data_IF_492883621499
#
_entry.id   IF_492883621499
#
_cell.length_a   1.000
_cell.length_b   1.000
_cell.length_c   1.000
_cell.angle_alpha   90.00
_cell.angle_beta   90.00
_cell.angle_gamma   90.00
#
_symmetry.space_group_name_H-M   'P 1'
#
loop_
_entity.id
_entity.type
_entity.pdbx_description
1 polymer ?
#
# COMPACT_ATOMS: atom_id res chain seq x y z
N UNK A 1 49.54 -1.28 -34.92
CA UNK A 1 48.29 -1.53 -34.47
C UNK A 1 48.00 -2.58 -33.04
N UNK A 2 48.91 -2.82 -32.54
CA UNK A 2 49.34 -3.24 -30.86
C UNK A 2 48.62 -2.38 -30.05
N UNK A 3 48.34 -0.80 -30.20
CA UNK A 3 48.16 -0.06 -29.25
C UNK A 3 46.94 0.38 -29.51
N UNK A 4 46.07 -0.05 -30.63
CA UNK A 4 45.05 0.43 -30.64
C UNK A 4 44.30 -0.49 -30.07
N UNK A 5 44.66 -1.95 -29.98
CA UNK A 5 43.69 -3.10 -29.52
C UNK A 5 43.79 -3.07 -28.52
N UNK A 6 44.61 -2.09 -27.38
CA UNK A 6 44.65 -2.15 -25.70
C UNK A 6 43.72 -0.89 -25.25
N UNK A 7 42.90 -0.18 -26.12
CA UNK A 7 42.30 0.98 -26.22
C UNK A 7 40.62 0.45 -26.50
N UNK A 8 40.64 -0.66 -26.86
CA UNK A 8 39.47 -1.06 -26.90
C UNK A 8 39.00 -1.84 -25.68
N UNK A 9 39.84 -2.59 -25.28
CA UNK A 9 39.43 -3.28 -23.91
C UNK A 9 39.29 -2.77 -23.02
N UNK A 10 39.82 -1.46 -22.37
CA UNK A 10 39.67 -0.12 -21.37
C UNK A 10 38.15 0.41 -21.24
N UNK A 11 37.00 0.57 -22.29
CA UNK A 11 36.05 0.95 -22.51
C UNK A 11 34.90 -0.27 -22.35
N UNK A 12 35.09 -1.35 -21.69
CA UNK A 12 34.18 -2.59 -21.23
C UNK A 12 33.82 -2.79 -19.96
N UNK A 13 34.37 -2.15 -19.17
CA UNK A 13 34.46 -2.16 -17.76
C UNK A 13 33.66 -1.59 -17.14
N UNK A 14 32.88 -0.51 -17.99
CA UNK A 14 31.93 0.68 -17.46
C UNK A 14 30.24 0.58 -17.27
N UNK A 15 30.04 -0.86 -17.85
CA UNK A 15 28.87 -1.07 -17.83
C UNK A 15 27.91 -2.14 -16.96
N UNK A 16 28.75 -1.91 -16.14
CA UNK A 16 28.05 -2.22 -14.43
C UNK A 16 27.45 -1.20 -13.72
N UNK A 17 26.00 -0.91 -14.42
CA UNK A 17 25.77 -0.51 -13.35
C UNK A 17 25.03 -1.13 -12.27
N UNK A 18 25.29 -1.21 -11.22
CA UNK A 18 24.82 -2.06 -10.24
C UNK A 18 23.47 -0.75 -8.92
N UNK A 19 22.44 -1.28 -9.63
CA UNK A 19 21.41 -0.70 -9.18
C UNK A 19 21.91 -0.87 -8.01
N UNK A 20 22.71 -0.22 -7.12
CA UNK A 20 22.57 -0.64 -5.36
C UNK A 20 21.12 -0.18 -5.16
N UNK A 21 21.03 -1.64 -3.74
CA UNK A 21 19.52 -1.27 -3.11
C UNK A 21 19.70 -0.40 -2.74
N UNK A 22 18.35 0.29 -2.52
CA UNK A 22 18.13 1.91 -1.77
C UNK A 22 17.11 2.00 -0.55
N UNK A 23 15.98 0.48 -0.68
CA UNK A 23 15.49 0.45 0.45
C UNK A 23 16.22 -0.89 1.07
N UNK A 24 16.11 -0.76 2.34
CA UNK A 24 16.48 -1.44 3.66
C UNK A 24 15.54 -1.85 4.45
N UNK A 25 14.74 -2.98 4.97
CA UNK A 25 13.53 -3.74 5.48
C UNK A 25 13.91 -4.31 6.32
N UNK A 26 14.49 -4.10 7.41
CA UNK A 26 14.80 -5.18 8.65
C UNK A 26 13.91 -4.56 9.98
N UNK A 27 14.03 -5.76 11.05
CA UNK A 27 13.53 -6.13 11.99
C UNK A 27 13.51 -6.87 12.89
N UNK A 28 12.34 -6.86 14.00
CA UNK A 28 12.78 -8.28 14.98
C UNK A 28 11.39 -8.77 15.07
N UNK A 29 11.07 -10.17 14.77
CA UNK A 29 9.44 -10.64 15.10
C UNK A 29 9.86 -11.77 16.53
N UNK A 30 9.74 -11.34 17.32
CA UNK A 30 9.49 -11.87 18.71
C UNK A 30 9.20 -13.23 18.66
N UNK A 31 9.28 -14.16 19.36
CA UNK A 31 9.00 -15.72 19.51
C UNK A 31 9.02 -16.40 18.01
N UNK A 32 9.54 -16.02 16.89
CA UNK A 32 10.11 -16.34 15.78
C UNK A 32 11.73 -17.43 15.92
N UNK A 33 11.33 -19.18 16.09
CA UNK A 33 12.49 -19.23 16.02
C UNK A 33 13.02 -19.86 15.07
N UNK A 34 11.69 -20.23 14.12
CA UNK A 34 12.35 -20.60 12.41
C UNK A 34 11.16 -20.06 11.60
N UNK A 35 11.40 -19.98 10.10
CA UNK A 35 10.34 -19.48 9.20
C UNK A 35 11.35 -18.57 8.42
N UNK A 36 10.46 -17.97 7.09
CA UNK A 36 10.44 -17.31 5.97
C UNK A 36 9.92 -16.10 5.94
N UNK A 37 11.18 -15.14 5.90
CA UNK A 37 10.07 -13.66 5.85
C UNK A 37 10.56 -13.33 4.32
N UNK A 38 9.23 -13.16 3.78
CA UNK A 38 9.54 -11.80 2.62
C UNK A 38 9.02 -11.11 2.33
N UNK A 39 9.53 -10.31 1.37
CA UNK A 39 9.30 -8.92 1.30
C UNK A 39 8.48 -9.07 -0.05
N UNK A 40 7.28 -8.55 -0.20
CA UNK A 40 6.56 -8.47 -1.46
C UNK A 40 6.00 -6.64 -1.91
N UNK A 41 5.63 -6.63 -3.33
CA UNK A 41 4.77 -5.82 -3.59
C UNK A 41 4.09 -5.90 -4.42
N UNK A 42 3.12 -4.95 -5.02
CA UNK A 42 2.16 -4.91 -5.94
C UNK A 42 3.08 -4.88 -7.16
N UNK A 43 2.71 -6.24 -8.10
CA UNK A 43 3.16 -5.51 -9.71
C UNK A 43 2.14 -5.94 -10.77
N UNK A 44 1.66 -4.82 -11.02
CA UNK A 44 0.38 -5.34 -12.19
C UNK A 44 -0.96 -5.65 -10.87
N UNK A 45 -1.30 -7.08 -11.94
CA UNK A 45 -2.71 -7.59 -10.65
C UNK A 45 -2.20 -8.54 -9.65
N UNK A 46 -0.85 -8.68 -9.32
CA UNK A 46 -0.22 -10.08 -8.93
C UNK A 46 0.69 -9.20 -7.63
N UNK A 47 0.86 -9.81 -6.61
CA UNK A 47 2.31 -9.60 -4.97
C UNK A 47 3.45 -10.67 -5.70
N UNK A 48 4.39 -9.78 -5.95
CA UNK A 48 5.73 -10.35 -6.48
C UNK A 48 6.90 -10.34 -5.06
N UNK A 49 7.47 -11.04 -4.82
CA UNK A 49 8.25 -11.91 -4.12
C UNK A 49 9.94 -11.06 -4.19
N UNK A 50 10.12 -9.48 -3.75
CA UNK A 50 11.49 -8.92 -4.25
C UNK A 50 12.78 -9.25 -3.08
N UNK A 51 12.53 -9.83 -2.16
CA UNK A 51 13.41 -10.65 -0.89
C UNK A 51 12.86 -11.64 -0.06
N UNK A 52 13.50 -11.99 0.19
CA UNK A 52 13.16 -13.16 1.38
C UNK A 52 14.43 -14.14 1.99
N UNK A 53 13.97 -13.69 3.12
CA UNK A 53 15.38 -14.93 4.06
C UNK A 53 14.85 -15.65 5.27
N UNK A 54 16.18 -16.78 5.58
CA UNK A 54 15.05 -17.64 6.58
C UNK A 54 15.75 -17.41 7.76
N UNK A 55 15.00 -17.53 8.60
CA UNK A 55 15.52 -16.89 10.36
C UNK A 55 15.36 -18.48 10.46
N UNK A 56 16.34 -18.38 11.36
CA UNK A 56 16.88 -19.92 12.32
C UNK A 56 17.43 -19.34 13.45
N UNK A 57 16.98 -19.03 14.55
CA UNK A 57 17.47 -19.13 16.00
C UNK A 57 17.42 -17.79 16.14
N UNK A 58 17.96 -16.85 15.70
CA UNK A 58 18.13 -15.25 15.66
C UNK A 58 16.65 -14.65 15.00
N UNK A 59 15.72 -13.90 15.34
CA UNK A 59 14.43 -13.73 14.85
C UNK A 59 14.27 -12.42 14.50
N UNK A 60 15.60 -11.64 14.11
CA UNK A 60 15.75 -10.51 13.57
C UNK A 60 15.85 -10.69 11.53
N UNK A 61 15.55 -9.62 10.74
CA UNK A 61 15.93 -9.92 9.69
C UNK A 61 15.84 -8.85 8.58
N UNK A 62 16.72 -9.00 7.74
CA UNK A 62 17.32 -7.92 7.14
C UNK A 62 17.03 -8.29 5.62
N UNK A 63 16.06 -7.34 5.00
CA UNK A 63 15.69 -7.32 3.50
C UNK A 63 15.87 -6.56 2.71
N UNK A 64 16.29 -6.38 1.28
CA UNK A 64 16.79 -5.21 0.39
C UNK A 64 15.90 -5.02 -0.91
N UNK A 65 15.92 -4.00 -1.36
CA UNK A 65 15.06 -4.10 -2.71
C UNK A 65 15.45 -2.42 -3.39
N UNK A 66 15.07 -2.19 -4.60
CA UNK A 66 15.56 -1.27 -5.00
C UNK A 66 14.15 -0.46 -5.49
N UNK A 67 13.94 0.42 -5.21
CA UNK A 67 12.53 1.46 -5.29
C UNK A 67 13.24 3.24 -6.16
N UNK A 68 12.23 3.64 -7.19
CA UNK A 68 12.22 4.75 -7.66
C UNK A 68 11.17 5.71 -7.00
N UNK A 69 10.38 5.22 -6.18
CA UNK A 69 9.27 6.47 -5.41
C UNK A 69 8.75 5.59 -4.08
N UNK A 70 8.56 5.98 -3.49
CA UNK A 70 7.99 5.66 -2.12
C UNK A 70 6.57 4.80 -2.79
N UNK A 71 6.62 3.91 -2.18
CA UNK A 71 5.47 2.69 -2.97
C UNK A 71 4.90 1.82 -1.50
N UNK A 72 4.07 0.71 -1.59
CA UNK A 72 3.18 0.11 -0.32
C UNK A 72 4.13 -1.31 -0.76
N UNK A 73 4.83 -1.86 0.05
CA UNK A 73 5.14 -3.22 0.30
C UNK A 73 4.33 -4.06 1.56
N UNK A 74 4.77 -5.30 1.51
CA UNK A 74 3.60 -5.87 2.44
C UNK A 74 5.13 -6.97 2.84
N UNK A 75 5.31 -6.97 4.30
CA UNK A 75 5.90 -8.08 5.05
C UNK A 75 5.21 -9.48 5.07
N UNK A 76 5.65 -10.63 4.92
CA UNK A 76 4.88 -11.96 4.77
C UNK A 76 5.46 -12.96 5.97
N UNK A 77 4.90 -13.73 6.85
CA UNK A 77 6.25 -14.23 7.45
C UNK A 77 5.64 -16.21 6.48
N UNK A 78 5.25 -15.86 6.29
CA UNK A 78 5.22 -17.32 5.08
C UNK A 78 4.87 -17.46 3.79
N UNK A 79 5.07 -18.01 3.02
CA UNK A 79 4.36 -17.53 0.99
C UNK A 79 3.50 -17.69 1.17
N UNK A 80 2.64 -18.61 1.69
CA UNK A 80 1.15 -19.39 1.84
C UNK A 80 0.41 -17.77 2.56
N UNK A 81 0.57 -17.35 3.65
CA UNK A 81 -0.05 -16.83 4.49
C UNK A 81 -1.16 -15.81 4.19
N UNK A 82 -2.22 -16.25 4.82
CA UNK A 82 -3.67 -15.30 3.89
C UNK A 82 -3.21 -13.48 4.44
N UNK A 83 -3.98 -12.90 3.59
CA UNK A 83 -3.74 -11.50 3.50
C UNK A 83 -4.26 -10.80 4.57
N UNK A 84 -5.00 -11.23 5.62
CA UNK A 84 -4.62 -10.63 6.72
C UNK A 84 -3.65 -10.61 7.70
N UNK A 85 -2.83 -11.92 7.52
CA UNK A 85 -1.84 -11.90 8.61
C UNK A 85 -0.47 -11.24 7.58
N UNK A 86 -0.69 -9.81 6.98
CA UNK A 86 0.39 -9.23 5.97
C UNK A 86 0.59 -8.32 7.24
N UNK A 87 1.90 -7.63 6.59
CA UNK A 87 2.43 -6.20 7.28
C UNK A 87 2.27 -5.24 6.00
N UNK A 88 1.09 -4.41 5.86
CA UNK A 88 0.88 -3.37 4.89
C UNK A 88 1.69 -2.02 5.36
N UNK A 89 2.96 -1.96 4.44
CA UNK A 89 3.52 -0.51 4.86
C UNK A 89 3.77 0.40 3.86
N UNK A 90 3.97 1.72 3.93
CA UNK A 90 4.67 2.66 2.96
C UNK A 90 6.09 2.71 3.29
N UNK A 91 6.92 2.32 2.21
CA UNK A 91 8.68 2.67 2.25
C UNK A 91 8.73 3.43 1.08
N UNK A 92 10.20 4.42 1.56
CA UNK A 92 10.39 5.23 0.86
C UNK A 92 12.34 4.67 1.00
N UNK A 93 13.26 5.38 0.18
CA UNK A 93 14.45 5.20 0.02
C UNK A 93 15.09 5.11 1.49
N UNK A 94 15.94 4.14 2.04
CA UNK A 94 16.49 4.29 3.17
C UNK A 94 16.08 2.88 3.80
N UNK A 95 15.74 3.26 5.35
CA UNK A 95 16.10 1.97 5.90
C UNK A 95 14.49 2.35 7.03
N UNK A 96 13.34 0.81 6.91
CA UNK A 96 11.99 1.04 7.62
C UNK A 96 12.63 -0.38 8.23
N UNK A 97 12.09 0.42 9.50
CA UNK A 97 12.44 -0.79 10.73
C UNK A 97 10.88 -1.67 11.02
N UNK A 98 10.80 -2.91 11.40
CA UNK A 98 9.52 -3.42 11.51
C UNK A 98 9.55 -4.31 12.49
N UNK A 99 9.37 -4.02 14.15
CA UNK A 99 9.27 -4.94 14.59
C UNK A 99 8.11 -5.16 15.22
N UNK A 100 7.42 -6.85 15.54
CA UNK A 100 6.73 -7.51 15.71
C UNK A 100 6.22 -8.22 16.91
N UNK A 101 5.09 -9.32 16.90
CA UNK A 101 5.45 -10.55 17.59
C UNK A 101 4.67 -11.96 16.57
N UNK A 102 5.17 -12.93 16.79
CA UNK A 102 4.85 -14.12 16.07
C UNK A 102 3.54 -14.46 16.42
N UNK A 103 2.83 -14.12 17.25
CA UNK A 103 1.53 -14.58 17.81
C UNK A 103 0.41 -13.48 17.22
N UNK A 104 1.16 -12.14 17.06
CA UNK A 104 -0.38 -11.46 16.20
C UNK A 104 0.81 -10.56 15.28
N UNK A 105 0.88 -11.02 13.93
CA UNK A 105 2.24 -10.93 13.32
C UNK A 105 1.66 -9.45 12.56
N UNK A 106 0.00 -9.43 12.21
CA UNK A 106 0.42 -8.18 11.44
C UNK A 106 -0.45 -6.75 12.75
N UNK A 107 -1.03 -7.11 13.68
CA UNK A 107 -1.61 -6.34 14.57
C UNK A 107 -0.33 -5.84 15.74
N UNK A 108 0.51 -6.61 15.76
CA UNK A 108 1.40 -5.88 16.59
C UNK A 108 2.39 -5.18 16.25
N UNK A 109 2.59 -5.45 14.88
CA UNK A 109 3.63 -4.50 13.98
C UNK A 109 3.87 -2.85 14.48
N UNK A 110 4.74 -2.79 14.74
CA UNK A 110 5.14 -1.14 14.79
C UNK A 110 6.30 -0.76 13.98
N UNK A 111 6.71 0.05 13.08
CA UNK A 111 6.80 0.30 11.66
C UNK A 111 7.57 1.99 11.95
N UNK A 112 8.94 1.83 12.08
CA UNK A 112 9.68 3.13 12.06
C UNK A 112 10.09 3.12 10.30
N UNK A 113 9.94 4.46 9.99
CA UNK A 113 10.13 4.72 8.65
C UNK A 113 10.27 5.67 7.61
N UNK A 114 9.91 6.07 6.73
CA UNK A 114 9.31 7.35 5.48
C UNK A 114 7.98 8.14 6.48
N UNK A 115 8.21 8.87 5.77
CA UNK A 115 7.10 10.47 6.38
C UNK A 115 6.29 10.05 5.90
N UNK A 116 6.11 8.86 4.57
CA UNK A 116 4.83 8.28 3.69
C UNK A 116 4.16 7.44 4.74
N UNK A 117 5.06 6.50 5.63
CA UNK A 117 4.43 6.02 6.57
C UNK A 117 3.51 6.18 7.74
N UNK A 118 4.22 7.32 8.41
CA UNK A 118 3.20 8.09 8.98
C UNK A 118 2.15 8.58 8.31
N UNK A 119 2.34 9.05 7.18
CA UNK A 119 0.89 9.62 6.82
C UNK A 119 -0.10 8.79 6.25
N UNK A 120 0.41 7.10 6.39
CA UNK A 120 -0.24 6.39 5.95
C UNK A 120 -1.16 5.74 7.43
N UNK A 121 -0.25 5.82 8.44
CA UNK A 121 -0.50 5.29 9.73
C UNK A 121 -1.80 6.18 9.93
N UNK A 122 -1.42 7.84 10.20
CA UNK A 122 -2.54 8.88 10.05
C UNK A 122 -3.70 8.59 9.88
N UNK A 123 -3.66 8.01 8.34
CA UNK A 123 -4.96 7.73 7.83
C UNK A 123 -5.88 6.14 7.82
N UNK A 124 -4.61 5.06 8.70
CA UNK A 124 -5.69 4.13 8.98
C UNK A 124 -6.20 4.37 9.98
N UNK A 125 -5.53 5.21 11.06
CA UNK A 125 -6.28 4.92 12.44
C UNK A 125 -7.44 5.72 12.21
N UNK A 126 -7.93 6.99 11.58
CA UNK A 126 -9.11 7.37 11.90
C UNK A 126 -10.33 6.39 10.57
N UNK A 127 -9.36 5.89 9.45
CA UNK A 127 -10.10 4.34 8.79
C UNK A 127 -10.70 3.51 9.56
N UNK A 128 -9.60 3.02 10.68
CA UNK A 128 -9.96 1.87 11.47
C UNK A 128 -11.45 2.11 12.65
N UNK A 129 -11.68 3.42 13.00
CA UNK A 129 -12.79 3.89 13.33
C UNK A 129 -14.05 3.73 12.40
N UNK A 130 -13.91 4.14 11.23
CA UNK A 130 -14.82 3.77 10.22
C UNK A 130 -15.27 2.60 10.05
N UNK A 131 -14.76 1.54 10.02
CA UNK A 131 -14.79 0.17 9.67
C UNK A 131 -15.20 -0.41 10.72
N UNK A 132 -14.73 -0.07 12.19
CA UNK A 132 -15.42 -1.00 12.81
C UNK A 132 -16.88 -0.21 13.62
N UNK A 133 -17.22 0.87 13.08
CA UNK A 133 -18.67 0.89 12.81
C UNK A 133 -19.67 0.72 11.63
N UNK A 134 -18.68 0.42 10.15
CA UNK A 134 -19.47 -0.48 9.88
C UNK A 134 -19.66 -2.05 10.19
N UNK A 135 -18.67 -2.65 10.74
CA UNK A 135 -18.80 -4.19 11.80
C UNK A 135 -20.30 -4.28 12.60
N UNK A 136 -20.30 -2.92 13.10
CA UNK A 136 -21.27 -2.68 14.28
C UNK A 136 -22.75 -2.84 13.11
N UNK A 137 -22.83 -2.21 12.10
CA UNK A 137 -23.73 -1.94 11.04
C UNK A 137 -24.31 -3.26 10.61
N UNK A 138 -23.20 -4.17 10.28
CA UNK A 138 -23.18 -5.74 9.56
C UNK A 138 -24.07 -6.59 10.39
N UNK A 139 -23.73 -6.50 12.10
CA UNK A 139 -24.09 -7.27 13.19
C UNK A 139 -25.70 -7.25 12.98
N UNK A 140 -25.70 -6.03 13.30
CA UNK A 140 -27.10 -4.90 13.41
C UNK A 140 -27.92 -5.56 12.47
N UNK A 141 -27.43 -5.49 10.90
CA UNK A 141 -28.43 -6.41 9.71
C UNK A 141 -28.92 -7.48 9.84
N UNK A 142 -27.76 -8.46 10.17
CA UNK A 142 -27.74 -9.82 10.35
C UNK A 142 -29.13 -9.90 11.57
N UNK A 143 -28.98 -9.47 12.78
CA UNK A 143 -29.64 -9.17 13.76
C UNK A 143 -31.58 -8.89 13.71
N UNK A 144 -31.68 -7.84 12.55
CA UNK A 144 -32.38 -7.42 12.26
C UNK A 144 -33.63 -8.53 11.28
N UNK A 145 -32.17 -9.41 9.99
CA UNK A 145 -33.05 -9.84 9.00
C UNK A 145 -33.32 -11.06 9.53
N UNK A 146 -32.60 -11.69 10.94
CA UNK A 146 -32.90 -12.76 11.67
C UNK A 146 -34.32 -12.11 12.49
N UNK A 147 -34.53 -11.46 12.74
CA UNK A 147 -36.40 -11.19 13.23
C UNK A 147 -37.42 -10.66 12.46
N UNK A 148 -36.93 -10.40 11.33
CA UNK A 148 -37.48 -10.33 10.55
C UNK A 148 -38.81 -8.97 10.82
N UNK A 149 -37.60 -7.76 11.38
CA UNK A 149 -37.49 -6.28 11.64
C UNK A 149 -37.24 -5.40 10.42
N UNK A 150 -38.21 -5.31 9.30
CA UNK A 150 -37.93 -4.64 8.19
C UNK A 150 -38.10 -2.98 8.89
N UNK A 151 -38.25 -2.16 9.34
CA UNK A 151 -37.92 -1.17 9.53
C UNK A 151 -36.81 -0.46 9.93
N UNK A 152 -35.75 -1.75 11.60
CA UNK A 152 -35.00 -1.94 11.58
C UNK A 152 -33.70 -2.14 10.37
N UNK A 153 -33.99 -2.52 9.40
CA UNK A 153 -33.51 -3.54 8.25
C UNK A 153 -33.27 -2.19 7.28
N UNK A 154 -34.22 -0.98 7.02
CA UNK A 154 -34.34 0.28 6.64
C UNK A 154 -33.19 0.92 7.13
N UNK A 155 -33.46 1.24 8.41
CA UNK A 155 -32.34 2.00 9.15
C UNK A 155 -30.59 1.45 9.08
N UNK A 156 -30.42 0.29 9.12
CA UNK A 156 -29.21 -0.44 8.80
C UNK A 156 -28.82 0.27 7.69
N UNK A 157 -29.41 -0.13 6.48
CA UNK A 157 -29.12 0.30 5.15
C UNK A 157 -28.48 1.51 5.23
N UNK A 158 -29.93 2.65 5.49
CA UNK A 158 -29.54 4.50 5.50
C UNK A 158 -27.83 4.39 5.98
N UNK A 159 -28.28 3.47 7.59
CA UNK A 159 -26.50 4.02 8.02
C UNK A 159 -25.39 3.56 7.44
N UNK A 160 -25.24 1.98 6.94
CA UNK A 160 -24.68 1.55 6.01
C UNK A 160 -24.27 3.03 4.75
N UNK A 161 -24.76 3.54 4.08
CA UNK A 161 -24.81 3.91 3.19
C UNK A 161 -24.17 5.68 3.45
N UNK A 162 -25.01 5.86 4.76
CA UNK A 162 -24.61 7.11 5.22
C UNK A 162 -22.80 6.96 5.63
N UNK A 163 -22.33 5.82 6.43
CA UNK A 163 -20.62 5.21 6.41
C UNK A 163 -20.16 5.46 4.92
N UNK A 164 -20.30 5.00 4.18
CA UNK A 164 -19.74 4.99 3.08
C UNK A 164 -19.40 6.12 2.49
N UNK A 165 -19.81 6.84 2.32
CA UNK A 165 -20.16 8.04 2.10
C UNK A 165 -19.56 8.70 2.99
N UNK A 166 -19.09 8.36 4.06
CA UNK A 166 -18.00 9.42 5.14
C UNK A 166 -16.86 8.71 4.46
N UNK A 167 -16.14 7.82 4.47
CA UNK A 167 -15.42 7.00 4.25
C UNK A 167 -14.82 7.51 3.30
N UNK A 168 -15.67 7.89 1.34
CA UNK A 168 -15.41 8.65 0.80
C UNK A 168 -14.77 9.93 0.97
N UNK A 169 -15.68 10.55 1.30
CA UNK A 169 -15.35 12.52 1.80
C UNK A 169 -14.43 12.61 2.73
N UNK A 170 -13.92 11.43 3.71
CA UNK A 170 -12.87 11.65 3.97
C UNK A 170 -11.63 11.30 3.52
N UNK A 171 -11.11 10.03 2.93
CA UNK A 171 -10.32 9.73 1.91
C UNK A 171 -9.89 11.06 0.78
N UNK A 172 -11.01 11.87 0.75
CA UNK A 172 -10.92 12.46 -0.64
C UNK A 172 -10.10 14.18 -0.07
N UNK A 173 -11.12 14.37 0.99
CA UNK A 173 -10.43 15.20 1.93
C UNK A 173 -8.71 14.86 2.58
N UNK A 174 -8.35 13.59 2.69
CA UNK A 174 -7.23 13.51 3.36
C UNK A 174 -6.03 13.59 2.37
N UNK A 175 -6.88 12.77 1.14
CA UNK A 175 -5.52 13.14 -0.11
C UNK A 175 -5.31 14.72 -0.70
N UNK A 176 -6.63 15.53 -0.39
CA UNK A 176 -6.45 16.65 -0.85
C UNK A 176 -5.54 17.78 0.36
N UNK A 177 -5.51 17.44 1.59
CA UNK A 177 -4.42 17.95 2.39
C UNK A 177 -3.44 17.29 2.58
N UNK A 178 -3.21 15.96 1.82
CA UNK A 178 -1.45 15.37 1.97
C UNK A 178 -1.01 15.39 0.28
N UNK A 179 -1.59 16.49 -0.68
CA UNK A 179 -1.32 16.54 -2.06
C UNK A 179 0.28 15.84 -2.38
N UNK A 180 0.84 16.72 -1.31
CA UNK A 180 2.73 16.05 -1.83
C UNK A 180 3.36 15.08 -1.26
N UNK A 181 2.43 14.37 -0.78
CA UNK A 181 2.30 12.52 -0.59
C UNK A 181 2.04 11.86 -1.35
N UNK A 182 2.41 10.65 -2.10
CA UNK A 182 2.52 9.52 -2.57
C UNK A 182 1.27 9.03 -1.88
N UNK A 183 0.81 8.58 -0.64
CA UNK A 183 -0.33 8.34 0.01
C UNK A 183 -1.35 8.52 -0.46
N UNK A 184 -1.70 9.87 -1.42
CA UNK A 184 -2.54 10.53 -1.65
C UNK A 184 -3.19 9.65 -3.15
N UNK A 185 -2.54 9.78 -4.35
CA UNK A 185 -3.05 9.24 -5.25
C UNK A 185 -2.89 7.64 -4.76
N UNK A 186 -1.79 7.09 -3.83
CA UNK A 186 -2.41 5.86 -3.71
C UNK A 186 -4.11 5.15 -2.97
N UNK A 187 -4.05 6.03 -1.70
CA UNK A 187 -5.20 5.95 -1.22
C UNK A 187 -6.58 6.06 -2.62
N UNK A 188 -6.31 6.90 -2.91
CA UNK A 188 -7.65 6.79 -4.44
C UNK A 188 -7.72 5.42 -4.97
N UNK A 189 -6.56 5.13 -5.33
CA UNK A 189 -6.48 3.80 -6.28
C UNK A 189 -6.85 2.64 -5.19
N UNK A 190 -6.51 2.76 -4.06
CA UNK A 190 -6.59 1.43 -3.23
C UNK A 190 -8.41 1.22 -2.37
N UNK A 191 -8.64 2.56 -2.17
CA UNK A 191 -9.56 2.95 -1.16
C UNK A 191 -10.79 3.45 -1.46
N UNK A 192 -10.98 4.05 -2.67
CA UNK A 192 -12.09 5.00 -3.44
C UNK A 192 -11.81 4.52 -5.09
N UNK A 193 -11.44 3.59 -5.36
CA UNK A 193 -11.03 3.49 -7.05
C UNK A 193 -12.61 3.54 -7.48
N UNK A 194 -13.76 3.16 -7.26
CA UNK A 194 -15.20 2.82 -7.81
C UNK A 194 -16.18 4.38 -7.13
N UNK A 195 -14.88 5.76 -6.74
CA UNK A 195 -15.90 6.56 -6.65
C UNK A 195 -16.41 6.84 -7.64
N UNK A 196 -17.18 8.29 -7.84
CA UNK A 196 -17.10 8.90 -8.99
C UNK A 196 -16.15 9.59 -9.59
N UNK A 197 -15.82 9.88 -11.04
CA UNK A 197 -14.83 10.07 -11.67
C UNK A 197 -14.52 11.49 -11.33
N UNK A 198 -15.75 12.44 -11.02
CA UNK A 198 -15.07 13.69 -10.77
C UNK A 198 -14.31 14.10 -9.27
N UNK A 199 -14.45 13.11 -8.28
CA UNK A 199 -13.87 12.69 -7.02
C UNK A 199 -12.34 12.66 -7.41
N UNK A 200 -11.80 11.80 -7.95
CA UNK A 200 -10.84 11.23 -8.78
C UNK A 200 -10.02 12.37 -9.20
N UNK A 201 -10.34 12.64 -10.21
CA UNK A 201 -10.10 13.92 -11.24
C UNK A 201 -9.68 15.37 -10.33
N UNK A 202 -10.57 15.53 -9.18
CA UNK A 202 -10.42 16.35 -7.90
C UNK A 202 -8.99 15.84 -7.38
N UNK A 203 -8.76 14.50 -7.05
CA UNK A 203 -7.44 14.20 -6.25
C UNK A 203 -6.35 14.42 -7.19
N UNK A 204 -6.03 13.86 -8.13
CA UNK A 204 -5.22 13.69 -9.41
C UNK A 204 -4.88 14.87 -10.24
N UNK A 205 -5.88 16.22 -10.21
CA UNK A 205 -5.51 17.36 -10.24
C UNK A 205 -5.02 18.36 -9.17
N UNK A 206 -5.57 17.94 -7.57
CA UNK A 206 -4.27 18.65 -6.66
C UNK A 206 -2.98 18.42 -6.51
N UNK A 207 -2.26 17.29 -7.03
CA UNK A 207 -1.47 16.57 -6.61
C UNK A 207 -0.54 17.96 -6.97
N UNK A 208 0.97 17.96 -6.28
CA UNK A 208 2.56 18.37 -6.45
C UNK A 208 3.13 17.51 -8.12
N UNK A 209 3.82 18.42 -8.81
CA UNK A 209 4.21 17.92 -9.29
C UNK A 209 5.47 16.65 -9.07
N UNK A 210 5.71 16.43 -8.39
CA UNK A 210 6.25 15.50 -7.58
C UNK A 210 5.96 14.11 -7.74
N UNK A 211 4.65 14.33 -7.07
CA UNK A 211 3.81 13.37 -6.60
C UNK A 211 2.84 12.69 -7.80
N UNK A 212 2.52 13.85 -8.49
CA UNK A 212 2.00 13.40 -10.10
C UNK A 212 3.37 12.52 -11.09
N UNK A 213 4.20 12.78 -11.49
CA UNK A 213 5.36 11.84 -11.36
C UNK A 213 6.06 10.55 -11.09
N UNK A 214 5.40 10.35 -9.60
CA UNK A 214 5.53 9.11 -9.01
C UNK A 214 4.84 7.98 -9.64
N UNK A 215 5.17 6.91 -9.03
CA UNK A 215 4.38 5.83 -9.73
C UNK A 215 2.80 5.63 -8.95
N UNK A 216 2.28 6.12 -8.25
CA UNK A 216 0.65 5.93 -7.81
C UNK A 216 0.32 7.06 -9.01
N UNK A 217 1.04 8.06 -8.88
CA UNK A 217 0.69 9.41 -9.57
C UNK A 217 0.75 9.06 -10.75
N UNK A 218 0.94 8.47 -11.63
CA UNK A 218 1.35 7.93 -12.95
C UNK A 218 0.23 7.21 -13.00
N UNK A 219 0.12 6.10 -12.01
CA UNK A 219 -1.02 4.91 -12.10
C UNK A 219 -2.40 5.46 -11.65
N UNK A 220 -2.41 6.79 -11.29
CA UNK A 220 -3.64 7.22 -11.04
C UNK A 220 -4.27 8.51 -12.16
N UNK A 221 -3.43 8.64 -12.91
CA UNK A 221 -3.63 9.45 -13.94
C UNK A 221 -4.13 8.19 -15.16
N UNK A 222 -3.18 7.25 -15.47
CA UNK A 222 -3.91 6.31 -16.20
C UNK A 222 -5.15 5.72 -15.93
N UNK A 223 -5.53 5.39 -14.95
CA UNK A 223 -7.00 4.87 -14.55
C UNK A 223 -7.61 5.81 -14.68
N UNK A 224 -7.58 6.85 -14.38
CA UNK A 224 -8.80 7.99 -14.75
C UNK A 224 -9.03 7.91 -16.29
N UNK A 225 -8.04 8.08 -16.94
CA UNK A 225 -8.03 8.05 -18.92
C UNK A 225 -8.44 6.63 -19.27
N UNK A 226 -8.69 5.63 -18.52
CA UNK A 226 -9.53 4.60 -18.97
C UNK A 226 -10.87 4.49 -18.58
N UNK A 227 -11.01 5.09 -17.32
CA UNK A 227 -12.49 5.27 -16.86
C UNK A 227 -13.11 6.64 -18.05
N UNK A 228 -12.73 7.37 -18.52
CA UNK A 228 -12.80 8.12 -19.54
C UNK A 228 -13.15 8.10 -20.67
N UNK A 229 -12.22 6.75 -21.49
CA UNK A 229 -12.20 6.53 -22.26
C UNK A 229 -13.42 5.23 -22.58
N UNK A 230 -13.44 4.40 -21.65
CA UNK A 230 -15.08 3.63 -21.56
C UNK A 230 -16.11 4.59 -21.31
N UNK A 231 -16.28 5.65 -20.49
CA UNK A 231 -17.59 6.37 -20.43
C UNK A 231 -17.65 6.90 -22.17
N UNK A 232 -17.00 7.40 -22.47
CA UNK A 232 -17.07 7.90 -24.10
C UNK A 232 -17.44 6.66 -25.00
N UNK A 233 -16.87 5.59 -25.10
CA UNK A 233 -17.31 3.89 -26.09
C UNK A 233 -18.84 4.45 -25.68
N UNK A 234 -19.42 4.11 -24.96
CA UNK A 234 -20.71 3.75 -24.17
C UNK A 234 -21.96 4.68 -24.30
N UNK A 235 -21.16 5.45 -25.06
CA UNK A 235 -22.30 6.88 -25.43
C UNK A 235 -22.93 7.13 -26.73
#
# INVERSE_FOLDING_TARGET
MKKILALCIAICVLACGNNEDNLIVKGHIKGLKKGVVYLKKAQDTSLVTVDSMVVSGNASFELQTTIESPEVFFLYLDKNSAIEDRIAFFADKGITEINTSLKNFAFDAKINGSEQQKVFEEYRNTLSTINNRRLDLIKAAFEAEKAGDSAKIDSVEKASNSITKRKYLYTVNFALNHKDSEVAPYLALSEIYNANLSLLDTINNSLTPKVKSSKYGKELDKFIKEIKEQEAENK
#
